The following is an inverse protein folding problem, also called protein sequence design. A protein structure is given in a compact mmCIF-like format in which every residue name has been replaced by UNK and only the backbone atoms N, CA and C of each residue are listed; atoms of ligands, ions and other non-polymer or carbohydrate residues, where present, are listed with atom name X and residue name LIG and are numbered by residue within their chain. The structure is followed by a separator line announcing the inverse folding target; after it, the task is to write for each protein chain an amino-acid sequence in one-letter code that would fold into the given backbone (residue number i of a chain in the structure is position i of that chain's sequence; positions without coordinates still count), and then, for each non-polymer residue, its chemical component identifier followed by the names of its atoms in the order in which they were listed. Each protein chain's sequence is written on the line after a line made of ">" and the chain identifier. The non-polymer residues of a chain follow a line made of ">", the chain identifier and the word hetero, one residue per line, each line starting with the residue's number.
data_IF_312684939679
#
_entry.id   IF_312684939679
#
_cell.length_a   1.000
_cell.length_b   1.000
_cell.length_c   1.000
_cell.angle_alpha   90.00
_cell.angle_beta   90.00
_cell.angle_gamma   90.00
#
_symmetry.space_group_name_H-M   'P 1'
#
loop_
_entity.id
_entity.type
_entity.pdbx_description
1 polymer ?
#
# COMPACT_ATOMS: atom_id res chain seq x y z
N UNK A 1 -27.62 33.31 -33.40
CA UNK A 1 -27.86 33.03 -32.23
C UNK A 1 -27.33 33.40 -31.39
N UNK A 2 -26.81 34.63 -30.56
CA UNK A 2 -25.93 34.57 -29.42
C UNK A 2 -26.21 34.33 -28.22
N UNK A 3 -26.32 33.59 -27.33
CA UNK A 3 -26.32 33.50 -25.96
C UNK A 3 -25.16 34.43 -24.72
N UNK A 4 -26.17 34.98 -24.44
CA UNK A 4 -25.43 35.97 -23.30
C UNK A 4 -24.86 35.07 -22.14
N UNK A 5 -23.89 35.15 -21.71
CA UNK A 5 -23.55 34.51 -20.19
C UNK A 5 -23.84 35.92 -19.04
N UNK A 6 -24.79 35.36 -18.24
CA UNK A 6 -24.92 35.68 -17.42
C UNK A 6 -24.05 35.25 -16.42
N UNK A 7 -23.29 35.83 -15.32
CA UNK A 7 -22.22 35.20 -14.32
C UNK A 7 -23.02 35.39 -12.58
N UNK A 8 -23.08 34.77 -11.96
CA UNK A 8 -23.99 35.13 -10.80
C UNK A 8 -22.97 35.96 -9.87
N UNK A 9 -23.79 36.59 -8.55
CA UNK A 9 -23.37 37.51 -8.17
C UNK A 9 -22.71 36.82 -7.28
N UNK A 10 -21.44 36.91 -6.39
CA UNK A 10 -20.61 36.70 -4.98
C UNK A 10 -21.49 36.78 -4.02
N UNK A 11 -22.18 36.26 -1.97
CA UNK A 11 -22.62 36.73 -1.15
C UNK A 11 -21.48 37.56 -0.68
N UNK A 12 -22.13 38.13 -0.24
CA UNK A 12 -21.70 39.22 0.77
C UNK A 12 -20.78 38.38 2.29
N UNK A 13 -19.81 38.96 2.32
CA UNK A 13 -18.71 38.52 3.77
C UNK A 13 -19.66 38.96 5.12
N UNK A 14 -20.31 38.12 5.79
CA UNK A 14 -20.50 38.45 7.25
C UNK A 14 -19.61 38.38 8.54
N UNK A 15 -19.04 39.46 8.54
CA UNK A 15 -18.00 39.47 9.81
C UNK A 15 -18.44 39.12 11.39
N UNK A 16 -18.52 37.97 11.78
CA UNK A 16 -18.61 37.49 13.07
C UNK A 16 -17.73 37.87 14.15
N UNK A 17 -17.94 39.00 15.12
CA UNK A 17 -16.99 39.41 15.98
C UNK A 17 -17.19 38.43 17.44
N UNK A 18 -16.02 38.07 17.48
CA UNK A 18 -16.07 36.68 18.73
C UNK A 18 -15.52 37.28 19.85
N UNK A 19 -16.41 37.33 21.10
CA UNK A 19 -15.92 37.96 22.03
C UNK A 19 -14.40 37.14 22.51
N UNK A 20 -13.61 37.76 22.87
CA UNK A 20 -12.48 36.91 23.60
C UNK A 20 -12.64 36.67 24.87
N UNK A 21 -13.17 35.64 25.41
CA UNK A 21 -13.43 36.05 27.16
C UNK A 21 -11.52 35.01 27.82
N UNK A 22 -11.52 35.60 28.57
CA UNK A 22 -9.90 35.53 29.36
C UNK A 22 -10.20 33.86 29.77
N UNK A 23 -9.36 33.35 29.36
CA UNK A 23 -9.02 31.97 29.50
C UNK A 23 -7.77 31.85 31.24
N UNK A 24 -9.01 31.45 32.02
CA UNK A 24 -7.84 31.24 33.21
C UNK A 24 -6.71 30.04 33.27
N UNK A 25 -5.21 30.15 33.18
CA UNK A 25 -4.53 29.20 33.19
C UNK A 25 -4.58 28.44 34.07
N UNK A 26 -5.27 27.37 33.33
CA UNK A 26 -5.04 25.88 34.25
C UNK A 26 -3.61 25.25 34.65
N UNK A 27 -3.09 24.85 36.00
CA UNK A 27 -1.82 24.58 35.79
C UNK A 27 -2.13 23.07 34.67
N UNK A 28 -0.88 22.48 34.22
CA UNK A 28 -0.62 21.74 33.38
C UNK A 28 -1.05 20.13 34.16
N UNK A 29 -1.90 19.46 33.68
CA UNK A 29 -2.33 17.98 34.04
C UNK A 29 -1.53 16.89 33.99
N UNK A 30 -0.33 17.03 34.77
CA UNK A 30 0.75 15.93 34.22
C UNK A 30 0.17 14.36 33.48
N UNK A 31 0.16 14.52 32.18
CA UNK A 31 -0.14 13.88 31.52
C UNK A 31 0.66 12.39 31.52
N UNK A 32 0.06 11.19 31.94
CA UNK A 32 0.44 10.38 32.75
C UNK A 32 0.92 8.93 31.26
N UNK A 33 2.30 9.24 30.68
CA UNK A 33 2.50 8.37 29.54
C UNK A 33 1.98 6.70 29.46
N UNK A 34 1.15 6.44 28.74
CA UNK A 34 0.43 5.49 28.58
C UNK A 34 1.54 4.18 28.33
N UNK A 35 1.45 3.24 29.26
CA UNK A 35 2.14 1.96 29.00
C UNK A 35 2.65 2.14 27.52
N UNK A 36 4.09 1.71 27.36
CA UNK A 36 4.06 1.15 25.49
C UNK A 36 4.33 0.07 25.49
N UNK A 37 2.73 -0.24 24.46
CA UNK A 37 2.61 -1.68 24.18
C UNK A 37 3.76 -2.71 24.23
N UNK A 38 4.07 -3.16 25.15
CA UNK A 38 4.89 -4.78 24.79
C UNK A 38 4.58 -5.48 23.72
N UNK A 39 5.50 -5.17 22.70
CA UNK A 39 5.48 -5.92 21.28
C UNK A 39 6.00 -7.73 21.74
N UNK A 40 5.39 -8.51 21.72
CA UNK A 40 5.64 -9.57 21.99
C UNK A 40 6.97 -9.99 21.28
N UNK A 41 7.79 -10.46 22.00
CA UNK A 41 9.51 -10.73 20.79
C UNK A 41 9.20 -12.01 20.21
N UNK A 42 8.69 -11.94 18.54
CA UNK A 42 9.21 -13.46 17.74
C UNK A 42 9.46 -14.42 18.10
N UNK A 43 8.21 -15.65 18.32
CA UNK A 43 9.16 -16.50 18.46
C UNK A 43 10.20 -16.69 17.43
N UNK A 44 11.18 -17.92 18.04
CA UNK A 44 12.18 -18.17 16.94
C UNK A 44 12.15 -18.86 16.03
N UNK A 45 12.39 -18.94 15.00
CA UNK A 45 11.98 -19.42 13.77
C UNK A 45 12.15 -20.66 13.94
N UNK A 46 11.13 -21.91 13.52
CA UNK A 46 11.88 -23.61 13.75
C UNK A 46 12.52 -23.43 12.62
N UNK A 47 13.90 -24.38 12.70
CA UNK A 47 14.81 -24.37 11.82
C UNK A 47 14.80 -25.20 10.50
N UNK A 48 13.73 -25.11 9.80
CA UNK A 48 13.45 -26.11 8.86
C UNK A 48 12.94 -25.97 7.71
N UNK A 49 12.59 -24.21 7.49
CA UNK A 49 11.74 -23.52 6.50
C UNK A 49 12.49 -23.18 5.56
N UNK A 50 12.88 -23.38 4.06
CA UNK A 50 13.56 -22.10 3.25
C UNK A 50 13.32 -21.03 3.17
N UNK A 51 14.59 -20.55 3.11
CA UNK A 51 14.18 -18.90 3.38
C UNK A 51 13.49 -18.42 2.24
N UNK A 52 12.71 -17.82 2.91
CA UNK A 52 11.18 -16.83 1.76
C UNK A 52 12.01 -16.15 0.85
N UNK A 53 11.86 -16.39 -0.29
CA UNK A 53 12.71 -15.37 -1.43
C UNK A 53 11.94 -14.27 -1.98
N UNK A 54 11.81 -13.24 -1.84
CA UNK A 54 11.13 -12.07 -2.31
C UNK A 54 11.80 -11.01 -1.90
N UNK A 55 11.54 -9.88 -3.47
CA UNK A 55 12.38 -8.62 -3.35
C UNK A 55 11.23 -7.51 -2.99
N UNK A 56 9.96 -7.86 -1.85
CA UNK A 56 8.98 -6.99 -1.93
C UNK A 56 7.84 -7.60 -1.29
N UNK A 57 7.07 -8.25 -2.02
CA UNK A 57 5.62 -8.89 -1.15
C UNK A 57 5.79 -10.08 -0.24
N UNK A 58 5.23 -10.04 1.10
CA UNK A 58 5.28 -10.92 1.32
C UNK A 58 6.35 -10.97 2.46
N UNK A 59 7.18 -9.91 2.59
CA UNK A 59 8.61 -9.88 3.43
C UNK A 59 7.70 -9.02 4.39
N UNK A 60 8.72 -9.26 6.28
CA UNK A 60 8.15 -8.63 7.10
C UNK A 60 9.30 -7.34 7.36
N UNK A 61 8.55 -6.35 7.46
CA UNK A 61 9.48 -4.91 7.59
C UNK A 61 10.35 -4.58 7.73
N UNK A 62 11.13 -5.47 8.58
CA UNK A 62 12.71 -5.35 9.46
C UNK A 62 13.20 -6.43 7.92
N UNK A 63 12.86 -7.42 7.47
CA UNK A 63 13.38 -7.93 6.29
C UNK A 63 13.42 -6.77 5.04
N UNK A 64 12.39 -6.10 4.85
CA UNK A 64 12.03 -5.22 3.84
C UNK A 64 13.30 -4.46 4.12
N UNK A 65 13.01 -3.67 5.25
CA UNK A 65 14.13 -2.94 6.01
C UNK A 65 15.60 -2.63 5.34
N UNK A 66 16.06 -4.04 5.99
CA UNK A 66 16.91 -4.28 5.36
C UNK A 66 17.51 -4.65 4.26
N UNK A 67 16.61 -4.94 3.06
CA UNK A 67 17.09 -4.61 1.87
C UNK A 67 16.98 -3.09 1.09
N UNK A 68 16.01 -2.80 1.51
CA UNK A 68 15.87 -1.16 0.80
C UNK A 68 16.25 -0.11 1.47
N UNK A 69 16.41 -0.40 2.87
CA UNK A 69 17.29 0.44 3.50
C UNK A 69 15.93 1.34 4.78
N UNK A 70 16.25 1.86 5.59
CA UNK A 70 15.03 2.33 6.39
C UNK A 70 13.84 3.79 5.72
N UNK A 71 12.54 3.38 6.42
CA UNK A 71 11.84 4.38 5.66
C UNK A 71 12.07 6.03 6.08
N UNK A 72 12.12 6.69 4.86
CA UNK A 72 11.98 7.98 4.73
C UNK A 72 11.20 8.52 5.48
N UNK A 73 9.87 8.56 5.06
CA UNK A 73 8.42 8.83 5.76
C UNK A 73 7.11 8.02 6.18
N UNK A 74 6.53 7.65 7.10
CA UNK A 74 5.61 7.51 7.19
C UNK A 74 4.56 8.02 7.32
N UNK A 75 3.32 7.78 6.81
CA UNK A 75 1.74 8.72 6.37
C UNK A 75 0.85 8.12 6.84
N UNK A 76 0.13 7.73 7.71
CA UNK A 76 -0.97 6.78 7.98
C UNK A 76 -0.03 5.09 8.11
N UNK A 77 -0.92 4.44 6.74
CA UNK A 77 -0.85 3.03 6.68
C UNK A 77 0.40 2.77 5.68
N UNK A 78 0.95 4.34 4.85
CA UNK A 78 1.90 4.38 4.05
C UNK A 78 3.14 4.23 4.04
N UNK A 79 3.69 3.75 3.59
CA UNK A 79 5.40 3.93 4.27
C UNK A 79 6.06 4.49 3.14
N UNK A 80 7.04 5.03 2.91
CA UNK A 80 7.73 5.19 1.76
C UNK A 80 9.33 5.31 1.45
N UNK A 81 9.88 4.80 0.90
CA UNK A 81 11.38 3.86 0.39
C UNK A 81 12.03 4.57 -0.47
N UNK A 82 13.47 4.69 -0.64
CA UNK A 82 14.17 4.99 -1.96
C UNK A 82 13.93 6.36 -2.36
N UNK A 83 13.97 7.42 -1.73
CA UNK A 83 13.70 8.99 -2.02
C UNK A 83 12.46 9.26 -2.32
N UNK A 84 11.30 8.00 -1.77
CA UNK A 84 9.71 8.00 -2.21
C UNK A 84 9.69 7.47 -3.61
N UNK A 85 10.15 6.99 -4.33
CA UNK A 85 9.84 5.33 -5.30
C UNK A 85 9.45 4.66 -5.22
N UNK A 86 9.56 4.06 -3.93
CA UNK A 86 8.55 3.00 -3.66
C UNK A 86 7.98 3.27 -2.56
N UNK A 87 6.66 3.00 -2.68
CA UNK A 87 5.68 3.00 -1.76
C UNK A 87 5.17 1.49 -0.96
N UNK A 88 5.06 1.43 0.35
CA UNK A 88 4.52 -0.25 0.73
C UNK A 88 3.54 0.21 1.63
N UNK A 89 2.58 -0.94 2.08
CA UNK A 89 2.10 -1.19 3.26
C UNK A 89 1.93 -1.75 4.04
N UNK A 90 1.47 -2.52 5.23
CA UNK A 90 1.74 -3.09 6.07
C UNK A 90 0.87 -3.80 6.90
N UNK A 91 0.44 -4.93 6.97
CA UNK A 91 -0.51 -5.36 7.77
C UNK A 91 -0.11 -6.92 8.75
N UNK A 92 -0.44 -6.62 9.82
CA UNK A 92 0.71 -7.46 10.37
C UNK A 92 1.76 -8.09 10.22
N UNK A 93 2.62 -6.88 10.00
CA UNK A 93 3.89 -6.19 9.86
C UNK A 93 4.71 -6.95 8.26
N UNK A 94 3.61 -7.25 7.67
CA UNK A 94 4.26 -8.07 6.49
C UNK A 94 3.46 -7.18 5.31
N UNK A 95 4.83 -6.86 4.29
CA UNK A 95 3.72 -6.29 2.94
C UNK A 95 3.20 -6.87 2.01
N UNK A 96 1.72 -6.71 2.31
CA UNK A 96 1.01 -6.80 1.22
C UNK A 96 0.18 -5.96 0.31
N UNK A 97 1.32 -4.73 -0.33
CA UNK A 97 1.26 -3.89 -1.07
C UNK A 97 2.27 -3.24 -1.40
N UNK A 98 2.69 -3.22 -3.04
CA UNK A 98 3.80 -2.35 -3.05
C UNK A 98 3.42 -1.44 -4.27
N UNK A 99 3.79 -0.27 -4.18
CA UNK A 99 3.84 0.87 -5.73
C UNK A 99 5.17 1.19 -5.66
N UNK A 100 5.36 1.07 -7.34
CA UNK A 100 6.77 1.74 -7.70
C UNK A 100 6.66 2.72 -8.80
N UNK A 101 7.07 3.78 -8.41
CA UNK A 101 6.98 5.41 -9.21
C UNK A 101 7.84 5.39 -9.87
N UNK A 102 7.86 6.01 -10.98
CA UNK A 102 8.76 6.01 -11.86
C UNK A 102 8.65 8.04 -12.17
N UNK A 103 9.82 8.56 -11.76
CA UNK A 103 9.85 10.10 -12.37
C UNK A 103 9.42 10.17 -13.76
N UNK A 104 9.05 11.13 -13.93
CA UNK A 104 8.30 11.74 -15.07
C UNK A 104 9.24 11.79 -16.78
N UNK A 105 10.71 11.93 -16.07
CA UNK A 105 11.83 12.03 -16.71
C UNK A 105 12.41 10.40 -17.12
N UNK A 106 11.61 9.66 -16.56
CA UNK A 106 12.85 8.28 -16.61
C UNK A 106 11.76 7.40 -16.25
N UNK A 107 10.09 6.91 -17.31
CA UNK A 107 9.89 6.50 -17.88
C UNK A 107 10.04 5.24 -18.53
N UNK A 108 10.38 4.03 -18.13
CA UNK A 108 10.19 2.54 -18.85
C UNK A 108 9.16 2.31 -19.97
N UNK A 109 9.49 1.83 -20.69
CA UNK A 109 8.88 0.58 -21.67
C UNK A 109 7.99 -0.38 -20.50
N UNK A 110 6.81 -0.87 -21.45
CA UNK A 110 6.16 -2.23 -20.17
C UNK A 110 6.63 -3.39 -20.17
N UNK A 111 7.55 -3.60 -21.33
CA UNK A 111 8.40 -4.79 -20.93
C UNK A 111 9.19 -4.33 -19.58
N UNK A 112 10.05 -3.44 -19.63
CA UNK A 112 11.19 -3.28 -18.50
C UNK A 112 10.69 -2.45 -17.17
N UNK A 113 9.11 -2.27 -17.34
CA UNK A 113 8.19 -1.96 -16.02
C UNK A 113 7.78 -3.66 -15.63
N UNK A 114 7.82 -4.57 -16.86
CA UNK A 114 7.27 -5.91 -16.41
C UNK A 114 8.45 -7.01 -15.89
N UNK A 115 9.46 -6.71 -16.57
CA UNK A 115 11.15 -7.04 -16.00
C UNK A 115 11.30 -6.67 -14.25
N UNK A 116 11.34 -5.41 -14.08
CA UNK A 116 11.09 -4.41 -12.59
C UNK A 116 10.48 -5.23 -11.85
N UNK A 117 9.11 -5.24 -12.46
CA UNK A 117 7.98 -5.73 -11.15
C UNK A 117 8.22 -6.73 -10.67
N UNK A 118 8.81 -8.02 -11.22
CA UNK A 118 9.28 -9.34 -11.41
C UNK A 118 9.91 -9.45 -10.04
N UNK A 119 11.06 -8.31 -9.78
CA UNK A 119 11.93 -8.37 -8.94
C UNK A 119 11.75 -8.44 -7.03
N UNK A 120 10.04 -7.85 -7.23
CA UNK A 120 9.52 -7.75 -6.02
C UNK A 120 8.51 -8.79 -5.78
N UNK A 121 8.52 -9.99 -6.26
CA UNK A 121 7.67 -11.26 -6.62
C UNK A 121 8.09 -11.98 -5.97
N UNK A 122 7.39 -12.93 -4.78
CA UNK A 122 7.84 -14.05 -4.34
C UNK A 122 8.85 -15.20 -5.62
N UNK A 123 9.74 -15.54 -5.40
CA UNK A 123 10.53 -16.62 -5.67
C UNK A 123 9.48 -17.95 -6.73
N UNK A 124 8.57 -18.28 -6.27
CA UNK A 124 7.38 -19.16 -6.49
C UNK A 124 6.23 -18.48 -7.07
N UNK A 125 6.27 -17.28 -7.21
CA UNK A 125 5.19 -16.59 -8.07
C UNK A 125 5.20 -17.50 -9.84
N UNK A 126 3.82 -18.50 -9.58
CA UNK A 126 3.39 -18.26 -11.13
C UNK A 126 2.28 -17.72 -11.68
N UNK A 127 2.64 -17.28 -12.55
CA UNK A 127 1.38 -16.58 -13.85
C UNK A 127 0.51 -17.32 -13.94
N UNK A 128 -0.52 -16.87 -14.03
CA UNK A 128 -2.26 -17.42 -14.02
C UNK A 128 -2.86 -16.70 -15.40
N UNK A 129 -2.76 -16.00 -15.46
CA UNK A 129 -3.73 -15.32 -15.90
C UNK A 129 -3.61 -13.76 -16.33
N UNK A 130 -3.86 -12.77 -17.57
CA UNK A 130 -3.80 -11.71 -17.90
C UNK A 130 -5.25 -10.67 -17.46
N UNK A 131 -5.43 -9.98 -16.94
CA UNK A 131 -6.98 -9.47 -17.82
C UNK A 131 -6.53 -7.82 -17.93
N UNK A 132 -8.01 -7.21 -18.66
CA UNK A 132 -7.94 -5.67 -19.26
C UNK A 132 -9.26 -5.41 -18.76
N UNK A 133 -9.34 -4.52 -17.81
CA UNK A 133 -10.36 -3.63 -17.60
C UNK A 133 -11.36 -3.03 -18.61
N UNK A 134 -12.65 -2.41 -18.44
CA UNK A 134 -13.43 -1.71 -19.53
C UNK A 134 -12.24 -0.32 -19.62
N UNK A 135 -12.09 0.33 -18.47
CA UNK A 135 -11.10 1.58 -18.38
C UNK A 135 -9.60 1.16 -18.98
N UNK A 136 -9.61 0.13 -19.54
CA UNK A 136 -7.97 -0.04 -20.15
C UNK A 136 -7.03 -0.39 -19.41
N UNK A 137 -7.02 -0.75 -17.78
CA UNK A 137 -6.44 -1.12 -16.77
C UNK A 137 -5.98 -2.65 -16.95
N UNK A 138 -4.77 -2.86 -17.31
CA UNK A 138 -4.32 -4.04 -17.88
C UNK A 138 -3.43 -4.82 -16.13
N UNK A 139 -3.61 -6.09 -16.07
CA UNK A 139 -3.14 -6.64 -14.51
C UNK A 139 -2.96 -8.24 -14.81
N UNK A 140 -1.63 -8.70 -14.41
CA UNK A 140 -1.39 -10.04 -14.56
C UNK A 140 -1.76 -10.50 -13.25
N UNK A 141 -2.33 -11.40 -13.28
CA UNK A 141 -2.72 -12.55 -11.83
C UNK A 141 -1.66 -13.54 -12.01
N UNK A 142 -1.18 -13.58 -10.31
CA UNK A 142 -0.03 -14.34 -10.01
C UNK A 142 -0.77 -15.20 -8.41
N UNK A 143 0.28 -16.44 -8.53
CA UNK A 143 -0.23 -17.34 -7.46
C UNK A 143 1.08 -17.57 -6.87
N UNK A 144 1.40 -17.59 -5.32
CA UNK A 144 2.52 -17.92 -4.43
C UNK A 144 2.02 -18.46 -3.43
N UNK A 145 2.32 -19.97 -3.16
CA UNK A 145 1.87 -21.29 -1.98
C UNK A 145 3.10 -20.36 -0.53
N UNK A 146 4.45 -19.79 -1.21
CA UNK A 146 5.14 -19.68 0.24
C UNK A 146 4.90 -18.39 0.83
N UNK A 147 4.50 -17.63 -0.47
CA UNK A 147 3.76 -16.03 -0.06
C UNK A 147 2.23 -16.06 1.13
N UNK A 148 1.52 -17.26 0.96
CA UNK A 148 0.40 -18.19 1.77
C UNK A 148 0.90 -18.22 3.13
N UNK A 149 1.81 -19.12 3.24
CA UNK A 149 2.38 -19.19 4.41
C UNK A 149 3.03 -18.32 5.03
N UNK A 150 3.66 -17.17 4.67
CA UNK A 150 3.84 -15.98 5.24
C UNK A 150 2.92 -15.36 5.99
N UNK A 151 2.00 -14.96 4.77
CA UNK A 151 0.62 -14.28 6.06
C UNK A 151 0.21 -15.19 7.24
N UNK A 152 0.00 -16.63 6.84
CA UNK A 152 -0.26 -17.51 8.14
C UNK A 152 0.91 -17.12 9.11
N UNK A 153 1.85 -17.12 8.91
CA UNK A 153 2.88 -16.85 10.22
C UNK A 153 2.97 -15.61 10.38
N UNK A 154 2.13 -14.50 9.44
CA UNK A 154 1.87 -12.87 10.45
C UNK A 154 1.04 -13.02 10.72
N UNK A 155 0.03 -13.30 10.85
CA UNK A 155 -1.43 -13.43 11.29
C UNK A 155 -1.77 -14.51 12.62
N UNK A 156 -0.15 -15.24 13.00
CA UNK A 156 0.25 -15.96 14.47
C UNK A 156 0.70 -14.88 15.45
N UNK A 157 1.26 -13.13 14.93
CA UNK A 157 1.70 -12.76 16.03
C UNK A 157 1.04 -11.56 16.27
N UNK A 158 -0.12 -11.43 15.40
CA UNK A 158 -1.31 -10.11 15.23
C UNK A 158 -2.39 -10.65 15.00
N UNK A 159 -3.42 -9.41 15.22
CA UNK A 159 -5.02 -10.14 14.60
C UNK A 159 -5.09 -10.17 13.44
N UNK A 160 -5.92 -11.43 13.26
CA UNK A 160 -6.02 -11.78 11.84
C UNK A 160 -6.67 -10.66 10.56
N UNK A 161 -5.78 -10.41 9.96
CA UNK A 161 -5.95 -9.13 8.39
C UNK A 161 -6.19 -10.20 7.33
N UNK A 162 -7.28 -10.61 6.74
CA UNK A 162 -7.23 -11.50 5.60
C UNK A 162 -6.96 -10.67 4.29
N UNK A 163 -5.69 -11.05 3.61
CA UNK A 163 -5.33 -10.17 2.31
C UNK A 163 -6.10 -10.03 1.30
N UNK A 164 -6.63 -11.59 0.93
CA UNK A 164 -7.73 -12.06 0.25
C UNK A 164 -8.99 -11.79 0.26
N UNK A 165 -9.59 -10.90 0.43
CA UNK A 165 -11.16 -11.00 0.89
C UNK A 165 -12.09 -11.05 -0.71
N UNK A 166 -12.81 -11.84 -1.00
CA UNK A 166 -13.16 -12.36 -2.10
C UNK A 166 -11.32 -12.72 -3.68
N UNK A 167 -10.69 -13.24 -3.01
CA UNK A 167 -9.74 -13.82 -3.61
C UNK A 167 -9.15 -15.47 -3.24
N UNK A 168 -8.94 -16.22 -4.14
CA UNK A 168 -8.11 -17.17 -3.29
C UNK A 168 -6.93 -16.99 -2.67
N UNK A 169 -6.50 -17.81 -1.40
CA UNK A 169 -5.79 -17.07 -0.59
C UNK A 169 -3.87 -17.40 -1.55
N UNK A 170 -3.18 -16.93 -1.49
CA UNK A 170 -1.78 -16.80 -1.91
C UNK A 170 -1.98 -16.68 -3.28
N UNK A 171 -3.11 -15.54 -3.54
CA UNK A 171 -3.61 -14.71 -5.11
C UNK A 171 -2.59 -13.54 -4.80
N UNK A 172 -2.15 -13.14 -6.33
CA UNK A 172 -2.08 -11.12 -6.05
C UNK A 172 -1.92 -10.74 -7.07
N UNK A 173 -2.00 -9.66 -7.91
CA UNK A 173 -2.21 -9.04 -8.97
C UNK A 173 -1.21 -8.25 -9.21
N UNK A 174 -0.19 -7.45 -10.46
CA UNK A 174 0.67 -6.72 -11.28
C UNK A 174 -0.10 -5.99 -11.92
N UNK A 175 -0.23 -4.88 -11.25
CA UNK A 175 -0.96 -3.87 -12.60
C UNK A 175 -0.10 -2.61 -12.93
N UNK A 176 -0.10 -2.14 -14.21
CA UNK A 176 0.34 -1.01 -14.75
C UNK A 176 -0.58 0.20 -15.12
N UNK A 177 0.55 1.32 -14.80
CA UNK A 177 -0.38 2.74 -14.82
C UNK A 177 0.52 2.93 -15.87
N UNK A 178 -0.02 2.23 -16.77
CA UNK A 178 0.18 2.62 -18.47
C UNK A 178 -0.13 4.85 -18.74
N UNK A 179 1.15 5.34 -19.56
CA UNK A 179 1.15 6.63 -20.19
C UNK A 179 0.58 6.41 -21.78
N UNK A 180 0.09 5.32 -22.32
CA UNK A 180 0.84 5.40 -23.84
C UNK A 180 1.46 4.23 -23.86
N UNK A 181 2.55 4.62 -24.43
CA UNK A 181 4.32 3.43 -24.95
C UNK A 181 4.99 3.31 -23.38
N UNK A 182 4.45 4.10 -22.55
CA UNK A 182 5.29 4.12 -21.22
C UNK A 182 4.48 3.97 -20.04
N UNK A 183 5.02 3.21 -18.71
CA UNK A 183 4.74 2.94 -17.70
C UNK A 183 4.94 3.91 -16.38
N UNK A 184 4.19 4.92 -15.93
CA UNK A 184 4.33 5.25 -14.96
C UNK A 184 4.52 5.26 -12.96
N UNK A 185 3.82 4.17 -13.05
CA UNK A 185 4.12 3.46 -12.07
C UNK A 185 3.51 1.46 -11.90
N UNK A 186 3.99 0.82 -11.56
CA UNK A 186 3.19 -0.39 -11.20
C UNK A 186 3.06 -0.91 -10.12
N UNK A 187 1.91 -1.26 -9.46
CA UNK A 187 1.63 -1.63 -8.41
C UNK A 187 1.15 -3.27 -8.04
N UNK A 188 1.92 -3.92 -6.69
CA UNK A 188 1.44 -5.14 -5.76
C UNK A 188 0.87 -5.34 -5.29
N UNK A 189 -0.16 -6.19 -5.38
CA UNK A 189 -1.37 -5.76 -4.36
C UNK A 189 -1.64 -7.75 -3.95
N UNK A 190 -2.05 -8.14 -3.30
CA UNK A 190 -2.23 -9.07 -2.59
C UNK A 190 -3.98 -9.21 -2.95
N UNK A 191 -4.86 -10.16 -3.11
CA UNK A 191 -5.86 -10.53 -3.61
C UNK A 191 -6.19 -10.25 -5.42
N UNK A 192 -7.36 -9.90 -5.58
CA UNK A 192 -8.04 -9.93 -7.12
C UNK A 192 -8.62 -8.53 -7.21
N UNK A 193 -8.54 -7.45 -6.35
CA UNK A 193 -9.41 -6.18 -6.20
C UNK A 193 -8.27 -4.82 -6.86
N UNK A 194 -8.31 -5.23 -8.55
CA UNK A 194 -7.80 -3.90 -8.99
C UNK A 194 -8.20 -2.60 -8.89
N UNK A 195 -9.58 -2.54 -8.60
CA UNK A 195 -10.10 -0.84 -8.25
C UNK A 195 -9.57 -0.45 -6.66
N UNK A 196 -9.31 -1.05 -6.00
CA UNK A 196 -8.98 -0.38 -4.72
C UNK A 196 -9.86 0.17 -3.80
N UNK A 197 -11.24 0.16 -4.93
CA UNK A 197 -12.24 1.56 -3.86
C UNK A 197 -13.72 0.62 -3.72
N UNK A 198 -13.96 -0.94 -4.22
CA UNK A 198 -15.23 -1.16 -4.29
C UNK A 198 -15.48 -1.90 -2.12
N UNK A 199 -15.00 -0.62 -1.55
CA UNK A 199 -15.42 -0.75 -0.19
C UNK A 199 -16.83 -1.12 0.10
N UNK A 200 -17.88 -0.33 -0.74
CA UNK A 200 -18.98 -0.45 -0.66
C UNK A 200 -19.61 -1.81 -0.97
N UNK A 201 -19.14 -3.09 -1.39
CA UNK A 201 -19.55 -4.50 -1.05
C UNK A 201 -19.21 -5.41 0.19
N UNK A 202 -19.46 -4.76 1.12
CA UNK A 202 -19.59 -6.28 2.17
C UNK A 202 -21.65 -6.15 2.45
N UNK A 203 -22.09 -7.27 2.39
CA UNK A 203 -23.52 -7.11 3.43
C UNK A 203 -23.56 -6.56 4.65
#
# INVERSE_FOLDING_TARGET
>A
MSRSNSAPPYPVVFALIVALAPFACAPPIPTSTPPRPTIAARANPSATAEPFRSGGLGLFRDEFEAMHGRALRVTGPVVRYRGGQVTVTFANDIVWFVEREWPSNELPSPDEARAESLRYLPADAAFQSYHQTREFRRYDLYVSDALLARFREAARNADPIDPWISARPGTFIVYYRDSGEDVGSFVISTGVNPDGNDRTRLP
#
